data_IF_344143671502
#
_entry.id   IF_344143671502
#
_cell.length_a   1.000
_cell.length_b   1.000
_cell.length_c   1.000
_cell.angle_alpha   90.00
_cell.angle_beta   90.00
_cell.angle_gamma   90.00
#
_symmetry.space_group_name_H-M   'P 1'
#
loop_
_entity.id
_entity.type
_entity.pdbx_description
1 polymer ?
#
# COMPACT_ATOMS: atom_id res chain seq x y z
N UNK A 1 1.29 -11.47 -19.96
CA UNK A 1 0.25 -11.16 -21.40
C UNK A 1 -1.38 -11.36 -20.83
N UNK A 2 -1.91 -10.02 -20.79
CA UNK A 2 -3.67 -9.98 -19.96
C UNK A 2 -4.30 -10.35 -21.17
N UNK A 3 -4.68 -11.73 -21.46
CA UNK A 3 -5.62 -12.24 -22.45
C UNK A 3 -7.13 -11.95 -21.43
N UNK A 4 -7.67 -10.71 -21.86
CA UNK A 4 -8.80 -10.04 -21.74
C UNK A 4 -9.93 -10.67 -22.61
N UNK A 5 -10.21 -11.85 -22.30
CA UNK A 5 -11.38 -12.18 -23.09
C UNK A 5 -12.56 -12.47 -22.15
N UNK A 6 -13.32 -11.59 -21.83
CA UNK A 6 -14.67 -11.47 -21.35
C UNK A 6 -15.13 -10.25 -20.75
N UNK A 7 -15.14 -8.98 -20.42
CA UNK A 7 -15.47 -7.99 -19.69
C UNK A 7 -15.16 -6.85 -20.39
N UNK A 8 -15.46 -6.25 -21.77
CA UNK A 8 -15.90 -4.91 -22.60
C UNK A 8 -16.93 -4.50 -21.67
N UNK A 9 -16.86 -3.56 -20.98
CA UNK A 9 -18.16 -2.78 -20.23
C UNK A 9 -18.59 -3.04 -18.85
N UNK A 10 -17.50 -3.93 -17.97
CA UNK A 10 -17.82 -4.29 -16.74
C UNK A 10 -17.00 -3.06 -16.01
N UNK A 11 -17.70 -2.17 -15.70
CA UNK A 11 -17.19 -0.96 -15.17
C UNK A 11 -16.28 -2.00 -13.65
N UNK A 12 -16.36 -2.88 -12.85
CA UNK A 12 -16.01 -3.13 -11.98
C UNK A 12 -15.76 -4.77 -11.85
N UNK A 13 -15.08 -4.76 -13.24
CA UNK A 13 -14.01 -5.99 -13.69
C UNK A 13 -12.78 -6.19 -12.14
N UNK A 14 -12.62 -5.02 -12.10
CA UNK A 14 -11.30 -4.99 -10.86
C UNK A 14 -11.91 -5.68 -9.22
N UNK A 15 -13.30 -5.19 -9.16
CA UNK A 15 -13.87 -5.37 -8.00
C UNK A 15 -14.10 -7.32 -8.07
N UNK A 16 -14.34 -7.87 -8.84
CA UNK A 16 -15.08 -9.15 -9.16
C UNK A 16 -13.15 -9.83 -9.13
N UNK A 17 -12.37 -9.72 -10.41
CA UNK A 17 -11.41 -9.97 -10.23
C UNK A 17 -10.78 -10.05 -9.05
N UNK A 18 -10.38 -9.00 -8.05
CA UNK A 18 -10.26 -9.28 -6.12
C UNK A 18 -10.78 -9.98 -5.59
N UNK A 19 -12.08 -9.92 -5.62
CA UNK A 19 -13.00 -11.29 -5.12
C UNK A 19 -12.58 -12.56 -5.40
N UNK A 20 -12.57 -13.10 -6.38
CA UNK A 20 -11.71 -14.04 -7.24
C UNK A 20 -10.72 -14.32 -6.08
N UNK A 21 -9.50 -13.73 -6.14
CA UNK A 21 -8.10 -13.88 -5.60
C UNK A 21 -7.93 -13.51 -4.30
N UNK A 22 -8.82 -12.53 -3.57
CA UNK A 22 -7.93 -12.09 -2.16
C UNK A 22 -9.48 -12.01 -1.37
N UNK A 23 -10.68 -12.27 -2.14
CA UNK A 23 -11.74 -12.40 -1.14
C UNK A 23 -12.81 -10.72 -1.51
N UNK A 24 -13.54 -10.24 -0.74
CA UNK A 24 -14.57 -9.38 -1.38
C UNK A 24 -14.43 -8.30 -0.92
N UNK A 25 -14.52 -6.98 -1.62
CA UNK A 25 -14.11 -6.00 -0.62
C UNK A 25 -14.60 -5.03 -0.02
N UNK A 26 -14.44 -4.70 1.53
CA UNK A 26 -15.28 -4.14 2.22
C UNK A 26 -14.89 -2.74 3.06
N UNK A 27 -14.91 -2.37 3.94
CA UNK A 27 -14.25 -1.71 4.58
C UNK A 27 -13.00 -1.59 5.00
N UNK A 28 -12.36 -0.31 5.07
CA UNK A 28 -10.66 -0.71 5.44
C UNK A 28 -10.71 -1.14 6.59
N UNK A 29 -11.18 -1.37 7.38
CA UNK A 29 -11.11 -2.67 8.25
C UNK A 29 -11.32 -3.55 8.08
N UNK A 30 -11.25 -4.23 7.23
CA UNK A 30 -11.75 -5.43 7.02
C UNK A 30 -10.18 -6.17 6.92
N UNK A 31 -9.13 -5.84 6.30
CA UNK A 31 -7.80 -6.71 6.00
C UNK A 31 -7.31 -6.81 7.81
N UNK A 32 -7.51 -5.88 8.03
CA UNK A 32 -7.16 -6.28 9.94
C UNK A 32 -8.04 -7.35 10.56
N UNK A 33 -9.42 -7.42 10.02
CA UNK A 33 -9.83 -8.49 10.59
C UNK A 33 -9.36 -9.92 9.95
N UNK A 34 -9.29 -9.79 8.25
CA UNK A 34 -8.39 -11.07 7.45
C UNK A 34 -7.30 -11.11 8.11
N UNK A 35 -6.25 -10.48 8.53
CA UNK A 35 -4.95 -11.03 8.99
C UNK A 35 -5.49 -11.89 10.39
N UNK A 36 -6.12 -11.43 11.20
CA UNK A 36 -6.44 -11.93 12.79
C UNK A 36 -7.12 -13.25 12.37
N UNK A 37 -8.02 -13.55 11.27
CA UNK A 37 -8.56 -14.75 11.06
C UNK A 37 -7.67 -15.85 10.61
N UNK A 38 -7.01 -15.24 9.63
CA UNK A 38 -5.92 -15.83 9.14
C UNK A 38 -4.68 -16.81 9.77
N UNK A 39 -4.55 -15.77 11.43
CA UNK A 39 -3.60 -16.07 12.07
C UNK A 39 -2.12 -15.17 11.90
N UNK A 40 -1.29 -14.95 12.94
CA UNK A 40 -0.26 -14.36 12.68
C UNK A 40 0.81 -15.33 12.50
N UNK A 41 1.29 -15.07 11.27
CA UNK A 41 3.02 -15.70 10.35
C UNK A 41 3.66 -14.07 10.43
N UNK A 42 4.87 -14.74 10.46
CA UNK A 42 5.98 -13.74 10.19
C UNK A 42 6.13 -13.53 9.03
N UNK A 43 5.60 -14.53 7.56
CA UNK A 43 5.87 -13.84 6.36
C UNK A 43 4.50 -15.00 6.00
N UNK A 44 3.73 -14.93 4.92
CA UNK A 44 2.82 -15.40 4.21
C UNK A 44 1.55 -14.47 3.56
N UNK A 45 0.69 -15.37 2.65
CA UNK A 45 -0.64 -15.04 2.36
C UNK A 45 -1.21 -13.44 3.18
N UNK A 46 -2.14 -14.23 4.06
CA UNK A 46 -3.15 -13.47 4.64
C UNK A 46 -2.76 -13.17 6.30
N UNK A 47 -2.02 -13.47 6.70
CA UNK A 47 -1.45 -13.27 8.25
C UNK A 47 -0.15 -12.83 8.63
N UNK A 48 0.83 -12.33 7.24
CA UNK A 48 1.77 -11.82 7.38
C UNK A 48 1.77 -10.28 8.29
N UNK A 49 2.75 -11.08 9.89
CA UNK A 49 3.25 -9.73 10.48
C UNK A 49 4.13 -8.76 9.86
N UNK A 50 4.61 -9.01 8.58
CA UNK A 50 5.37 -7.87 7.70
C UNK A 50 4.19 -6.80 7.29
N UNK A 51 3.36 -7.35 6.69
CA UNK A 51 2.62 -6.34 6.09
C UNK A 51 1.61 -5.77 7.49
N UNK A 52 1.74 -6.32 8.55
CA UNK A 52 0.72 -5.49 9.19
C UNK A 52 1.65 -4.29 9.87
N UNK A 53 2.61 -4.70 9.61
CA UNK A 53 3.85 -3.76 10.46
C UNK A 53 4.16 -2.78 9.47
N UNK A 54 3.82 -2.59 7.77
CA UNK A 54 3.80 -1.93 7.01
C UNK A 54 3.07 -1.19 6.89
N UNK A 55 1.58 -2.01 6.85
CA UNK A 55 0.45 -1.58 7.00
C UNK A 55 0.20 0.20 8.33
N UNK A 56 0.68 -0.50 9.43
CA UNK A 56 0.82 0.57 10.32
C UNK A 56 1.44 1.77 10.60
N UNK A 57 2.86 1.51 9.71
CA UNK A 57 3.72 2.49 9.23
C UNK A 57 2.99 3.30 8.15
N UNK A 58 2.92 3.31 7.15
CA UNK A 58 1.79 3.52 6.19
C UNK A 58 0.54 4.49 6.78
N UNK A 59 0.06 3.98 7.47
CA UNK A 59 -1.40 5.06 8.26
C UNK A 59 -1.39 6.01 9.34
N UNK A 60 0.51 5.52 9.89
CA UNK A 60 0.97 6.31 10.75
C UNK A 60 1.80 7.52 10.19
N UNK A 61 2.20 7.44 8.95
CA UNK A 61 2.49 8.62 8.27
C UNK A 61 1.67 9.53 7.54
N UNK A 62 0.53 8.94 7.20
CA UNK A 62 -1.16 9.85 6.88
C UNK A 62 -0.95 11.05 7.49
N UNK A 63 -1.46 11.13 9.12
CA UNK A 63 -1.77 12.54 9.83
C UNK A 63 -0.07 13.65 8.95
N UNK A 64 1.06 12.86 8.63
CA UNK A 64 2.26 13.50 9.00
C UNK A 64 1.87 14.48 7.45
N UNK A 65 1.39 13.61 6.33
CA UNK A 65 1.08 13.55 5.31
C UNK A 65 0.18 15.02 5.10
N UNK A 66 -0.77 14.65 5.55
CA UNK A 66 -1.62 15.63 5.67
C UNK A 66 -1.68 17.43 5.59
N UNK A 67 -0.69 17.34 6.97
CA UNK A 67 -0.22 18.32 7.68
C UNK A 67 1.32 19.30 7.19
N UNK A 68 1.56 18.76 5.95
CA UNK A 68 3.27 18.84 5.05
C UNK A 68 3.03 18.74 3.92
N UNK A 69 2.60 18.23 2.91
CA UNK A 69 1.80 18.30 1.80
C UNK A 69 0.12 18.78 1.13
N UNK A 70 0.56 19.30 0.04
CA UNK A 70 -0.43 19.63 -0.96
C UNK A 70 -2.09 18.58 -0.51
N UNK A 71 -2.97 18.92 0.05
CA UNK A 71 -4.64 18.70 0.23
C UNK A 71 -5.04 17.32 -1.17
N UNK A 72 -4.82 17.46 -2.33
CA UNK A 72 -4.40 16.56 -3.03
C UNK A 72 -3.48 15.72 -3.54
N UNK A 73 -2.33 16.00 -3.07
CA UNK A 73 -1.57 14.54 -2.61
C UNK A 73 -1.57 13.90 -1.21
N UNK A 74 -2.10 14.33 -0.05
CA UNK A 74 -2.48 13.69 1.30
C UNK A 74 -3.68 12.99 0.52
N UNK A 75 -4.73 13.28 0.16
CA UNK A 75 -5.97 12.01 -0.83
C UNK A 75 -5.45 11.48 -1.32
N UNK A 76 -4.45 11.78 -2.25
CA UNK A 76 -4.20 10.50 -3.01
C UNK A 76 -2.86 8.98 -2.10
N UNK A 77 -2.29 10.03 -1.81
CA UNK A 77 -1.56 9.17 -0.64
C UNK A 77 -2.31 7.90 0.70
N UNK A 78 -3.56 8.83 0.81
CA UNK A 78 -4.90 8.00 1.77
C UNK A 78 -5.75 7.19 0.87
N UNK A 79 -5.68 7.28 -0.31
CA UNK A 79 -6.17 6.54 -1.10
C UNK A 79 -5.57 5.28 -1.57
N UNK A 80 -4.17 5.41 -1.96
CA UNK A 80 -3.33 4.47 -2.01
C UNK A 80 -3.19 3.87 -1.10
N UNK A 81 -3.55 4.07 0.31
CA UNK A 81 -3.31 3.41 2.02
C UNK A 81 -4.90 2.44 1.70
N UNK A 82 -5.93 3.26 1.89
CA UNK A 82 -6.93 2.84 2.35
C UNK A 82 -7.91 1.87 1.17
N UNK A 83 -7.45 1.92 0.04
CA UNK A 83 -7.77 0.73 -1.00
C UNK A 83 -7.65 -0.50 -1.04
N UNK A 84 -6.56 -0.49 -0.66
CA UNK A 84 -5.93 -1.97 -0.64
C UNK A 84 -6.13 -2.79 1.26
N UNK A 85 -6.33 -1.75 1.84
CA UNK A 85 -7.04 -1.84 3.20
C UNK A 85 -8.65 -2.57 2.95
N UNK A 86 -9.20 -2.10 1.92
CA UNK A 86 -10.41 -2.53 1.82
C UNK A 86 -10.65 -4.23 1.24
N UNK A 87 -9.31 -4.56 1.23
CA UNK A 87 -9.19 -6.42 0.67
C UNK A 87 -8.41 -7.31 1.79
N UNK A 88 -7.47 -7.15 2.10
CA UNK A 88 -6.62 -8.13 2.78
C UNK A 88 -4.83 -7.43 3.14
N UNK A 89 -4.46 -7.88 3.82
CA UNK A 89 -3.09 -7.59 4.10
C UNK A 89 -1.84 -8.14 2.77
N UNK A 90 -2.70 -9.40 2.05
CA UNK A 90 -1.80 -9.49 1.45
C UNK A 90 -1.11 -9.00 0.16
N UNK A 91 0.34 -8.81 0.50
CA UNK A 91 0.94 -7.70 -0.91
C UNK A 91 0.80 -6.42 -0.51
N UNK A 92 -0.16 -6.17 0.59
CA UNK A 92 -0.33 -4.79 1.07
C UNK A 92 0.89 -3.36 0.48
N UNK A 93 2.20 -4.06 1.81
CA UNK A 93 3.21 -3.59 1.09
C UNK A 93 3.69 -3.33 -0.20
N UNK A 94 3.54 -3.95 -1.21
CA UNK A 94 3.85 -3.52 -2.71
C UNK A 94 2.87 -3.42 -3.39
N UNK A 95 1.52 -3.24 -2.85
CA UNK A 95 0.25 -2.42 -3.53
C UNK A 95 0.86 -0.91 -2.85
N UNK A 96 1.05 -0.40 -1.94
CA UNK A 96 1.30 0.86 -0.81
C UNK A 96 2.20 1.11 -1.88
N UNK A 97 3.56 0.67 -1.45
CA UNK A 97 5.36 1.26 -1.63
C UNK A 97 5.14 1.27 -3.15
N UNK A 98 4.53 0.48 -4.26
CA UNK A 98 4.20 1.29 -5.50
C UNK A 98 4.34 2.86 -5.77
N UNK A 99 3.40 3.09 -4.73
CA UNK A 99 2.27 4.29 -5.28
C UNK A 99 3.16 5.27 -3.96
N UNK A 100 3.47 4.82 -3.37
CA UNK A 100 4.16 5.88 -1.56
C UNK A 100 5.18 6.95 -2.23
N UNK A 101 6.32 6.27 -2.28
CA UNK A 101 7.38 7.15 -2.43
C UNK A 101 7.51 7.83 -3.44
N UNK A 102 7.14 7.53 -4.90
CA UNK A 102 7.26 8.35 -6.07
C UNK A 102 6.12 9.72 -5.57
N UNK A 103 5.13 10.02 -5.15
CA UNK A 103 4.49 10.90 -5.12
C UNK A 103 4.68 11.81 -3.67
N UNK A 104 5.54 11.14 -2.73
CA UNK A 104 6.17 11.77 -1.62
C UNK A 104 7.08 12.81 -2.19
N UNK A 105 8.38 11.98 -3.28
CA UNK A 105 9.35 12.70 -3.47
C UNK A 105 8.75 13.77 -4.74
N UNK A 106 7.80 13.84 -5.25
CA UNK A 106 6.86 14.92 -6.44
C UNK A 106 6.55 16.11 -5.40
N UNK A 107 6.13 15.46 -4.41
CA UNK A 107 5.14 16.42 -3.59
C UNK A 107 6.67 17.37 -2.56
N UNK A 108 8.07 16.78 -2.85
CA UNK A 108 8.63 17.33 -2.18
C UNK A 108 9.67 17.63 -3.05
N UNK A 109 10.09 17.36 -4.19
CA UNK A 109 10.73 18.88 -4.93
C UNK A 109 9.61 19.59 -5.37
N UNK A 110 8.61 19.82 -5.23
CA UNK A 110 7.77 21.12 -5.53
C UNK A 110 7.86 21.62 -3.87
N UNK A 111 7.76 21.12 -2.74
CA UNK A 111 7.45 21.62 -1.68
C UNK A 111 9.40 22.63 -1.23
N UNK A 112 9.31 23.48 -1.78
CA UNK A 112 10.61 24.63 -1.75
C UNK A 112 11.43 24.76 -0.45
N UNK A 113 12.48 24.57 -0.52
CA UNK A 113 13.62 25.05 0.26
C UNK A 113 13.48 25.24 1.90
N UNK A 114 12.86 24.65 2.74
CA UNK A 114 12.98 25.08 4.06
C UNK A 114 12.81 23.93 5.20
N UNK A 115 13.13 22.66 4.68
CA UNK A 115 13.10 21.37 5.67
C UNK A 115 13.93 20.30 6.15
N UNK A 116 14.80 20.09 5.59
CA UNK A 116 16.17 19.33 6.36
C UNK A 116 15.39 17.90 7.05
N UNK A 117 14.30 17.89 8.07
CA UNK A 117 13.94 17.06 8.45
C UNK A 117 13.21 16.11 7.66
N UNK A 118 12.29 16.71 6.11
CA UNK A 118 11.55 15.90 5.72
C UNK A 118 12.05 15.31 4.63
N UNK A 119 13.45 15.51 3.88
CA UNK A 119 14.92 14.46 3.30
C UNK A 119 14.84 13.09 4.07
N UNK A 120 15.38 13.62 5.26
CA UNK A 120 15.21 12.05 5.98
C UNK A 120 13.95 11.06 5.69
N UNK A 121 13.40 11.73 5.78
CA UNK A 121 11.75 10.88 5.69
C UNK A 121 11.64 10.22 4.12
N UNK A 122 11.85 10.66 3.29
CA UNK A 122 12.26 10.85 1.71
C UNK A 122 12.82 9.47 1.68
N UNK A 123 14.17 9.43 2.62
CA UNK A 123 15.41 8.80 2.02
C UNK A 123 14.88 7.44 3.09
N UNK A 124 14.40 7.00 4.35
CA UNK A 124 14.08 6.32 5.23
C UNK A 124 12.56 5.35 4.39
N UNK A 125 12.09 6.34 3.50
CA UNK A 125 10.31 5.68 3.15
C UNK A 125 11.00 5.20 1.35
N UNK A 126 12.14 5.79 0.81
CA UNK A 126 12.18 5.30 -0.12
C UNK A 126 13.23 3.78 -0.28
N UNK A 127 13.75 3.51 1.05
CA UNK A 127 14.63 2.49 1.28
C UNK A 127 14.10 1.65 1.64
N UNK A 128 12.78 2.25 2.19
CA UNK A 128 11.81 0.79 2.88
C UNK A 128 10.64 0.22 2.00
N UNK A 129 10.50 1.16 1.06
CA UNK A 129 9.77 0.41 -0.53
C UNK A 129 10.57 -0.11 -1.54
N UNK A 130 11.91 0.24 -1.56
CA UNK A 130 13.12 -0.24 -2.60
C UNK A 130 13.13 -1.46 -1.72
N UNK A 131 13.47 -2.18 -0.54
CA UNK A 131 13.76 -2.94 0.14
C UNK A 131 12.40 -3.81 0.18
N UNK A 132 11.32 -3.54 0.53
CA UNK A 132 9.66 -4.03 0.40
C UNK A 132 9.53 -5.10 -1.05
N UNK A 133 10.15 -3.96 -2.55
CA UNK A 133 9.97 -4.52 -3.43
C UNK A 133 11.13 -5.74 -3.96
N UNK A 134 12.23 -5.21 -3.37
CA UNK A 134 13.18 -6.60 -3.56
C UNK A 134 12.66 -7.71 -3.18
N UNK A 135 12.45 -7.77 -1.33
CA UNK A 135 12.00 -8.77 -1.13
C UNK A 135 10.80 -9.28 -1.71
N UNK A 136 9.99 -8.84 -2.19
CA UNK A 136 8.95 -9.35 -2.85
C UNK A 136 9.64 -10.03 -4.48
N UNK A 137 10.59 -9.34 -5.23
CA UNK A 137 10.91 -9.91 -6.60
C UNK A 137 11.99 -10.89 -6.20
N UNK A 138 12.58 -11.21 -4.70
CA UNK A 138 13.05 -12.12 -4.74
C UNK A 138 12.30 -13.21 -4.44
N UNK A 139 11.23 -13.45 -4.35
CA UNK A 139 10.24 -14.66 -3.80
C UNK A 139 9.67 -15.01 -2.72
N UNK A 140 10.54 -13.94 -1.67
CA UNK A 140 10.56 -14.29 0.01
C UNK A 140 9.28 -14.02 0.50
N UNK A 141 8.50 -13.32 -0.41
CA UNK A 141 7.19 -13.01 -0.05
C UNK A 141 5.94 -13.73 -0.41
N UNK A 142 6.06 -14.72 -1.42
CA UNK A 142 5.31 -15.31 -2.06
C UNK A 142 5.53 -16.77 -1.47
N UNK A 143 4.39 -16.62 -0.39
CA UNK A 143 4.21 -18.30 0.12
C UNK A 143 2.82 -18.30 0.36
#
# INVERSE_FOLDING_TARGET
MLICYGLFGDALAFVHRQGRWRGAMGLPGLAFVRWWQAGPTIHGAHGSIIELVMAVLYLGALPVAFRRLRPSLAWYLAACVAVPLCSTLWSFGRIASTFFPIYLLIGMVWADDRRAPLRLWVIVGSITATVAMAYFAAGWWVG
#
